data_IF_278880732123
#
_entry.id   IF_278880732123
#
_cell.length_a   1.000
_cell.length_b   1.000
_cell.length_c   1.000
_cell.angle_alpha   90.00
_cell.angle_beta   90.00
_cell.angle_gamma   90.00
#
_symmetry.space_group_name_H-M   'P 1'
#
loop_
_entity.id
_entity.type
_entity.pdbx_description
1 polymer ?
#
# COMPACT_ATOMS: atom_id res chain seq x y z
N UNK A 1 -60.46 -10.37 0.40
CA UNK A 1 -59.13 -10.02 1.88
C UNK A 1 -57.65 -10.43 0.67
N UNK A 2 -57.02 -8.93 1.15
CA UNK A 2 -55.48 -8.56 -0.23
C UNK A 2 -54.81 -9.77 0.74
N UNK A 3 -53.45 -10.47 0.19
CA UNK A 3 -52.19 -10.93 0.58
C UNK A 3 -52.15 -11.28 -0.62
N UNK A 4 -51.37 -11.02 -1.77
CA UNK A 4 -49.67 -10.78 -1.68
C UNK A 4 -48.69 -12.13 -1.95
N UNK A 5 -48.56 -11.62 -3.52
CA UNK A 5 -46.91 -11.97 -4.20
C UNK A 5 -45.56 -12.11 -3.48
N UNK A 6 -45.32 -12.72 -3.59
CA UNK A 6 -43.27 -12.84 -3.55
C UNK A 6 -42.67 -13.71 -4.41
N UNK A 7 -42.53 -12.79 -5.95
CA UNK A 7 -41.45 -13.84 -6.76
C UNK A 7 -40.39 -13.41 -6.49
N UNK A 8 -39.62 -14.27 -6.01
CA UNK A 8 -37.90 -13.87 -5.30
C UNK A 8 -37.19 -14.25 -7.24
N UNK A 9 -36.79 -13.77 -7.45
CA UNK A 9 -35.67 -13.25 -9.19
C UNK A 9 -34.28 -13.23 -8.16
N UNK A 10 -33.74 -14.41 -8.10
CA UNK A 10 -32.28 -14.20 -7.52
C UNK A 10 -31.53 -13.09 -8.98
N UNK A 11 -31.22 -12.43 -8.60
CA UNK A 11 -30.62 -11.69 -9.70
C UNK A 11 -29.26 -11.57 -9.69
N UNK A 12 -28.15 -12.88 -10.65
CA UNK A 12 -27.34 -12.57 -10.69
C UNK A 12 -26.43 -11.21 -11.38
N UNK A 13 -25.93 -10.69 -10.75
CA UNK A 13 -25.32 -9.23 -10.42
C UNK A 13 -23.80 -9.79 -11.87
N UNK A 14 -23.78 -10.11 -12.66
CA UNK A 14 -22.43 -9.93 -13.58
C UNK A 14 -21.42 -8.99 -13.05
N UNK A 15 -20.72 -9.27 -12.50
CA UNK A 15 -19.78 -8.56 -12.30
C UNK A 15 -18.37 -8.40 -12.81
N UNK A 16 -18.48 -7.52 -13.36
CA UNK A 16 -17.79 -6.63 -14.73
C UNK A 16 -16.32 -6.60 -13.67
N UNK A 17 -15.64 -7.45 -14.33
CA UNK A 17 -14.33 -7.60 -13.71
C UNK A 17 -13.50 -6.77 -14.67
N UNK A 18 -12.31 -6.07 -14.60
CA UNK A 18 -11.59 -5.06 -15.90
C UNK A 18 -10.14 -5.32 -15.71
N UNK A 19 -9.78 -6.15 -15.84
CA UNK A 19 -7.68 -6.53 -15.20
C UNK A 19 -7.36 -5.36 -16.37
N UNK A 20 -6.75 -4.54 -16.12
CA UNK A 20 -5.53 -3.78 -16.13
C UNK A 20 -4.28 -4.26 -16.70
N UNK A 21 -3.38 -3.99 -17.93
CA UNK A 21 -2.33 -4.68 -18.47
C UNK A 21 -1.21 -4.71 -17.20
N UNK A 22 -1.42 -4.56 -16.46
CA UNK A 22 -0.26 -4.80 -14.55
C UNK A 22 -0.99 -5.67 -13.53
N UNK A 23 -1.70 -6.10 -14.01
CA UNK A 23 -2.29 -7.30 -13.12
C UNK A 23 -3.75 -6.91 -12.06
N UNK A 24 -3.21 -5.84 -12.13
CA UNK A 24 -4.35 -5.04 -11.16
C UNK A 24 -5.93 -4.92 -11.55
N UNK A 25 -6.65 -5.95 -10.71
CA UNK A 25 -8.11 -6.36 -10.86
C UNK A 25 -9.34 -5.11 -10.38
N UNK A 26 -10.37 -4.68 -11.51
CA UNK A 26 -11.18 -3.47 -10.81
C UNK A 26 -12.58 -4.30 -11.19
N UNK A 27 -13.36 -4.58 -9.60
CA UNK A 27 -14.17 -4.53 -9.63
C UNK A 27 -15.23 -3.32 -9.57
N UNK A 28 -16.08 -3.40 -10.66
CA UNK A 28 -17.39 -1.99 -10.78
C UNK A 28 -18.25 -2.80 -9.94
N UNK A 29 -18.55 -2.30 -9.07
CA UNK A 29 -19.64 -2.42 -7.67
C UNK A 29 -20.88 -1.52 -8.63
N UNK A 30 -21.66 -2.19 -9.00
CA UNK A 30 -23.01 -1.36 -9.57
C UNK A 30 -23.89 -1.06 -8.26
N UNK A 31 -24.19 -0.20 -7.94
CA UNK A 31 -25.11 -0.28 -6.96
C UNK A 31 -26.99 0.00 -7.44
N UNK A 32 -27.33 -1.09 -7.57
CA UNK A 32 -28.73 -1.23 -7.79
C UNK A 32 -29.91 -0.41 -6.60
N UNK A 33 -29.53 1.38 -7.00
CA UNK A 33 -30.53 1.23 -6.80
C UNK A 33 -31.16 3.21 -7.12
N UNK A 34 -32.34 3.20 -7.75
CA UNK A 34 -32.98 4.18 -8.91
C UNK A 34 -32.29 5.37 -7.96
N UNK A 35 -31.56 6.35 -8.65
CA UNK A 35 -31.49 7.69 -9.04
C UNK A 35 -31.28 8.12 -9.92
N UNK A 36 -32.47 8.65 -10.67
CA UNK A 36 -31.76 10.16 -11.92
C UNK A 36 -30.96 10.91 -11.31
N UNK A 37 -29.85 11.40 -11.74
CA UNK A 37 -29.27 12.48 -11.80
C UNK A 37 -27.51 12.38 -10.82
N UNK A 38 -27.06 12.66 -11.80
CA UNK A 38 -25.41 13.12 -11.92
C UNK A 38 -24.44 11.55 -10.78
N UNK A 39 -24.08 10.33 -11.44
CA UNK A 39 -23.24 9.70 -10.35
C UNK A 39 -22.28 10.23 -10.16
N UNK A 40 -22.01 10.43 -8.92
CA UNK A 40 -20.37 10.79 -8.69
C UNK A 40 -20.26 9.72 -8.07
N UNK A 41 -19.18 9.34 -9.11
CA UNK A 41 -18.12 7.99 -9.19
C UNK A 41 -16.96 8.19 -8.34
N UNK A 42 -17.88 7.16 -7.08
CA UNK A 42 -16.76 6.83 -5.78
C UNK A 42 -15.89 6.14 -6.28
N UNK A 43 -14.43 6.65 -6.36
CA UNK A 43 -13.43 5.67 -6.58
C UNK A 43 -13.26 5.43 -4.75
N UNK A 44 -13.76 3.69 -4.72
CA UNK A 44 -12.74 2.94 -3.49
C UNK A 44 -11.59 2.65 -3.99
N UNK A 45 -10.51 3.67 -3.32
CA UNK A 45 -9.05 2.73 -3.47
C UNK A 45 -9.05 1.44 -2.54
N UNK A 46 -9.61 0.31 -2.75
CA UNK A 46 -9.03 -1.20 -2.03
C UNK A 46 -7.69 -1.24 -1.88
N UNK A 47 -7.08 -1.79 -0.77
CA UNK A 47 -5.81 -1.66 -0.31
C UNK A 47 -4.94 -2.85 -0.84
N UNK A 48 -4.08 -2.90 -1.96
CA UNK A 48 -4.06 -4.23 -2.69
C UNK A 48 -2.71 -4.80 -1.87
N UNK A 49 -3.09 -5.77 -1.56
CA UNK A 49 -2.20 -6.84 -1.08
C UNK A 49 -0.93 -6.85 -1.77
N UNK A 50 0.36 -6.57 -1.64
CA UNK A 50 1.14 -6.47 -2.05
C UNK A 50 2.46 -5.77 -1.90
N UNK A 51 3.56 -5.79 -2.84
CA UNK A 51 4.86 -4.60 -2.79
C UNK A 51 4.09 -3.67 -3.85
N UNK A 52 4.35 -2.24 -3.26
CA UNK A 52 3.76 -1.27 -4.10
C UNK A 52 4.49 -1.77 -5.57
N UNK A 53 4.05 -0.79 -7.06
CA UNK A 53 4.52 -0.72 -7.79
C UNK A 53 5.63 0.22 -7.78
N UNK A 54 5.93 1.23 -6.64
CA UNK A 54 7.68 1.90 -6.99
C UNK A 54 8.52 0.70 -6.18
N UNK A 55 7.83 -0.02 -5.33
CA UNK A 55 9.04 -1.06 -4.83
C UNK A 55 9.39 -2.25 -5.98
N UNK A 56 8.03 -2.66 -6.56
CA UNK A 56 8.72 -3.29 -7.66
C UNK A 56 9.73 -2.78 -8.94
N UNK A 57 9.44 -1.72 -8.68
CA UNK A 57 9.93 -0.72 -10.01
C UNK A 57 11.24 -0.90 -9.38
N UNK A 58 12.09 -0.20 -8.10
CA UNK A 58 13.23 -0.31 -7.48
C UNK A 58 13.82 -1.67 -7.27
N UNK A 59 13.16 -2.95 -7.24
CA UNK A 59 14.03 -3.82 -7.25
C UNK A 59 14.27 -4.34 -8.48
N UNK A 60 13.45 -4.14 -9.48
CA UNK A 60 13.61 -4.69 -10.86
C UNK A 60 14.35 -4.03 -11.53
N UNK A 61 14.49 -2.81 -11.50
CA UNK A 61 15.41 -1.73 -12.40
C UNK A 61 16.48 -1.15 -11.53
N UNK A 62 16.73 -1.25 -10.15
CA UNK A 62 18.10 -0.93 -9.59
C UNK A 62 18.50 -2.19 -9.04
N UNK A 63 19.64 -1.73 -8.51
CA UNK A 63 21.11 -2.98 -7.99
C UNK A 63 20.47 -3.34 -6.66
N UNK A 64 21.15 -4.44 -5.94
CA UNK A 64 20.71 -4.78 -4.59
C UNK A 64 20.36 -3.54 -3.60
N UNK A 65 21.72 -2.86 -3.68
CA UNK A 65 21.46 -1.61 -3.02
C UNK A 65 20.83 -0.36 -2.48
N UNK A 66 20.25 0.00 -4.11
CA UNK A 66 19.10 0.70 -4.35
C UNK A 66 18.13 0.07 -3.80
N UNK A 67 17.75 -1.32 -3.65
CA UNK A 67 16.28 -2.13 -3.29
C UNK A 67 16.31 -1.83 -1.21
N UNK A 68 17.64 -1.85 -1.20
CA UNK A 68 17.60 -1.74 0.55
C UNK A 68 17.55 -0.89 0.95
N UNK A 69 17.54 0.63 0.20
CA UNK A 69 16.85 1.73 0.43
C UNK A 69 15.45 2.24 0.93
N UNK A 70 14.96 0.62 0.29
CA UNK A 70 13.37 0.85 0.58
C UNK A 70 13.01 0.16 2.24
N UNK A 71 13.84 0.20 2.77
CA UNK A 71 13.97 -0.62 4.15
C UNK A 71 14.68 0.46 4.82
N UNK A 72 15.93 0.67 4.61
CA UNK A 72 16.66 1.55 5.19
C UNK A 72 17.06 3.05 4.53
N UNK A 73 16.19 4.18 4.86
CA UNK A 73 16.64 4.97 4.50
C UNK A 73 17.55 6.23 5.18
N UNK A 74 17.71 7.57 4.79
CA UNK A 74 19.02 8.22 4.90
C UNK A 74 19.14 8.61 6.65
N UNK A 75 17.57 8.74 6.92
CA UNK A 75 17.35 9.45 8.05
C UNK A 75 17.61 8.13 9.58
N UNK A 76 17.68 6.98 8.95
CA UNK A 76 17.94 5.99 9.52
C UNK A 76 19.45 5.80 9.79
N UNK A 77 20.15 5.89 8.67
CA UNK A 77 21.54 5.87 8.08
C UNK A 77 22.28 6.87 9.51
N UNK A 78 21.38 8.15 9.59
CA UNK A 78 22.02 8.74 10.15
C UNK A 78 21.76 9.02 11.48
N UNK A 79 20.95 8.55 11.84
CA UNK A 79 20.38 8.05 13.58
C UNK A 79 21.47 6.97 13.50
N UNK A 80 21.96 6.05 12.50
CA UNK A 80 22.69 5.08 13.46
C UNK A 80 24.59 5.69 13.74
N UNK A 81 24.31 6.74 12.53
CA UNK A 81 25.67 7.51 12.47
C UNK A 81 26.53 7.82 14.07
N UNK A 82 24.70 8.99 14.50
CA UNK A 82 25.21 9.89 15.17
C UNK A 82 25.20 8.95 16.92
N UNK A 83 24.53 7.84 17.03
CA UNK A 83 24.85 6.63 17.86
C UNK A 83 25.85 6.44 18.03
N UNK A 84 26.52 6.00 16.70
CA UNK A 84 28.30 4.96 16.70
C UNK A 84 29.02 6.09 16.84
N UNK A 85 29.18 7.18 16.86
CA UNK A 85 29.50 8.42 16.82
C UNK A 85 30.20 9.02 18.49
N UNK A 86 28.87 9.55 19.09
CA UNK A 86 28.61 9.52 20.30
C UNK A 86 29.41 8.02 21.54
N UNK A 87 29.05 6.88 21.29
CA UNK A 87 29.64 5.90 21.58
C UNK A 87 31.04 5.79 21.40
N UNK A 88 31.44 5.79 20.20
CA UNK A 88 32.90 6.24 20.15
C UNK A 88 33.29 6.76 21.10
N UNK A 89 33.08 8.51 20.98
CA UNK A 89 33.61 9.20 21.52
C UNK A 89 33.78 8.80 23.31
N UNK A 90 32.80 8.57 23.50
CA UNK A 90 32.75 8.06 25.11
C UNK A 90 33.68 7.36 25.72
N UNK A 91 34.32 6.29 24.66
CA UNK A 91 35.11 5.24 24.90
C UNK A 91 36.63 5.98 24.37
N UNK A 92 36.69 6.68 23.59
CA UNK A 92 37.87 7.55 24.01
C UNK A 92 37.90 8.17 24.89
N UNK A 93 36.91 8.82 25.63
CA UNK A 93 36.91 9.54 26.87
C UNK A 93 38.09 9.07 27.94
N UNK A 94 37.01 8.12 27.99
CA UNK A 94 37.54 7.09 29.61
C UNK A 94 38.49 6.59 29.19
N UNK A 95 39.58 6.07 28.23
CA UNK A 95 40.70 5.25 27.77
C UNK A 95 42.13 6.49 27.91
N UNK A 96 41.04 7.68 27.84
CA UNK A 96 42.66 8.91 27.81
C UNK A 96 42.41 9.57 29.97
N UNK A 97 41.42 8.86 30.41
CA UNK A 97 41.47 9.49 32.14
C UNK A 97 42.16 8.23 32.73
N UNK A 98 42.30 7.34 32.46
CA UNK A 98 42.91 6.22 32.95
C UNK A 98 43.97 5.79 32.20
N UNK A 99 44.79 6.87 32.06
CA UNK A 99 46.54 6.49 31.57
C UNK A 99 47.14 7.86 31.76
#
# INVERSE_FOLDING_TARGET
>A
MRKSQEVTSLSQNERNEEVAKHGTVWTTVSFDTVSLGRRQQYTVLKEVLGPSSFAIRYVTLGDFASAWRLFINEKILHIIQQYTEAVLSYYQCNKNQAS
#
